data_IF_550563356515
#
_entry.id   IF_550563356515
#
_cell.length_a   1.000
_cell.length_b   1.000
_cell.length_c   1.000
_cell.angle_alpha   90.00
_cell.angle_beta   90.00
_cell.angle_gamma   90.00
#
_symmetry.space_group_name_H-M   'P 1'
#
loop_
_entity.id
_entity.type
_entity.pdbx_description
1 polymer ?
#
# COMPACT_ATOMS: atom_id res chain seq x y z
N UNK A 1 -23.32 67.85 31.60
CA UNK A 1 -21.75 67.61 32.29
C UNK A 1 -21.32 66.61 33.23
N UNK A 2 -20.28 66.61 33.54
CA UNK A 2 -19.16 65.44 34.32
C UNK A 2 -18.52 64.30 32.55
N UNK A 3 -18.00 64.65 31.72
CA UNK A 3 -16.36 64.69 32.33
C UNK A 3 -16.16 63.15 32.47
N UNK A 4 -15.04 62.86 31.35
CA UNK A 4 -14.24 62.09 30.70
C UNK A 4 -13.12 61.13 31.91
N UNK A 5 -13.19 60.09 32.30
CA UNK A 5 -11.62 59.74 32.92
C UNK A 5 -11.21 58.34 31.57
N UNK A 6 -9.61 58.77 31.31
CA UNK A 6 -8.82 57.81 30.53
C UNK A 6 -8.73 56.76 31.23
N UNK A 7 -9.13 55.22 30.26
CA UNK A 7 -7.99 54.17 30.98
C UNK A 7 -6.82 54.31 30.42
N UNK A 8 -5.52 53.50 30.33
CA UNK A 8 -4.22 53.77 30.00
C UNK A 8 -4.16 53.03 28.93
N UNK A 9 -2.99 53.25 28.06
CA UNK A 9 -2.40 52.04 27.08
C UNK A 9 -1.81 50.57 27.52
N UNK A 10 -1.55 50.11 26.67
CA UNK A 10 -0.85 49.01 25.66
C UNK A 10 0.49 48.11 26.88
N UNK A 11 -0.68 47.17 27.76
CA UNK A 11 0.28 45.87 27.94
C UNK A 11 0.57 45.53 26.94
N UNK A 12 2.15 45.34 26.88
CA UNK A 12 2.56 44.33 25.40
C UNK A 12 2.79 43.04 26.19
N UNK A 13 1.87 42.25 26.07
CA UNK A 13 1.88 40.52 26.52
C UNK A 13 3.39 40.05 25.15
N UNK A 14 4.59 39.84 25.62
CA UNK A 14 5.63 39.49 24.63
C UNK A 14 5.33 37.74 24.96
N UNK A 15 4.65 37.40 23.78
CA UNK A 15 4.61 35.79 23.70
C UNK A 15 5.51 35.56 23.50
N UNK A 16 6.18 33.97 24.36
CA UNK A 16 7.86 33.66 24.39
C UNK A 16 7.56 33.11 22.95
N UNK A 17 8.65 33.27 21.92
CA UNK A 17 8.93 32.62 20.54
C UNK A 17 8.58 31.00 21.08
N UNK A 18 7.41 30.21 20.41
CA UNK A 18 7.27 29.14 19.99
C UNK A 18 8.54 28.41 19.25
N UNK A 19 9.13 27.59 20.26
CA UNK A 19 10.06 26.65 19.70
C UNK A 19 9.35 25.62 18.46
N UNK A 20 9.68 25.82 17.19
CA UNK A 20 8.85 25.05 16.12
C UNK A 20 10.34 23.89 16.30
N UNK A 21 9.50 23.02 17.58
CA UNK A 21 9.78 21.43 17.05
C UNK A 21 9.14 20.49 16.50
N UNK A 22 9.57 20.40 15.21
CA UNK A 22 9.11 19.96 14.23
C UNK A 22 8.04 18.79 14.71
N UNK A 23 7.15 18.01 14.79
CA UNK A 23 6.46 16.77 15.05
C UNK A 23 7.16 15.68 14.07
N UNK A 24 7.51 14.85 15.17
CA UNK A 24 8.88 13.71 14.69
C UNK A 24 8.25 13.06 12.94
N UNK A 25 6.72 12.85 12.61
CA UNK A 25 6.36 12.57 11.54
C UNK A 25 5.85 13.32 10.57
N UNK A 26 6.39 14.82 10.46
CA UNK A 26 7.51 15.39 9.37
C UNK A 26 8.45 14.64 9.52
N UNK A 27 8.98 13.41 9.06
CA UNK A 27 10.15 12.78 8.30
C UNK A 27 9.88 12.99 7.07
N UNK A 28 10.88 14.48 7.03
CA UNK A 28 11.27 14.63 5.01
C UNK A 28 12.48 13.89 5.29
N UNK A 29 11.49 12.78 4.44
CA UNK A 29 13.33 12.12 4.38
C UNK A 29 13.58 13.39 3.00
N UNK A 30 14.73 13.52 2.57
CA UNK A 30 15.13 14.99 2.10
C UNK A 30 14.30 14.96 0.73
N UNK A 31 13.81 15.63 0.11
CA UNK A 31 13.45 15.24 -1.18
C UNK A 31 14.91 15.85 -2.33
N UNK A 32 15.14 14.97 -3.16
CA UNK A 32 16.27 15.25 -3.82
C UNK A 32 16.54 16.07 -4.80
N UNK A 33 17.73 16.55 -4.43
CA UNK A 33 18.00 18.43 -5.21
C UNK A 33 16.95 18.04 -6.96
N UNK A 34 16.76 18.98 -7.26
CA UNK A 34 16.26 19.69 -8.80
C UNK A 34 17.12 18.78 -9.80
N UNK A 35 16.84 17.43 -10.17
CA UNK A 35 17.83 17.17 -11.20
C UNK A 35 17.34 17.48 -12.64
N UNK A 36 18.13 18.19 -13.06
CA UNK A 36 17.69 18.77 -14.68
C UNK A 36 17.02 17.78 -15.42
N UNK A 37 16.76 16.88 -15.28
CA UNK A 37 15.60 15.84 -16.01
C UNK A 37 14.31 16.07 -15.17
N UNK A 38 13.13 16.17 -16.33
CA UNK A 38 12.21 15.96 -16.21
C UNK A 38 11.14 14.92 -15.57
N UNK A 39 11.98 13.69 -15.19
CA UNK A 39 11.54 12.40 -15.48
C UNK A 39 10.96 12.79 -14.23
N UNK A 40 9.34 11.94 -14.20
CA UNK A 40 8.85 11.36 -13.42
C UNK A 40 9.41 10.42 -12.25
N UNK A 41 9.57 10.31 -11.53
CA UNK A 41 9.57 9.27 -10.43
C UNK A 41 8.23 9.09 -9.45
N UNK A 42 7.97 7.83 -8.74
CA UNK A 42 7.38 7.58 -8.05
C UNK A 42 7.73 6.24 -7.06
N UNK A 43 7.36 6.32 -6.03
CA UNK A 43 7.73 5.46 -4.75
C UNK A 43 6.37 4.43 -5.11
N UNK A 44 7.60 2.82 -5.15
CA UNK A 44 6.97 1.55 -5.53
C UNK A 44 6.92 1.16 -4.27
N UNK A 45 5.82 0.71 -3.58
CA UNK A 45 5.72 -0.08 -2.41
C UNK A 45 6.13 -1.74 -2.36
N UNK A 46 6.18 -2.14 -3.82
CA UNK A 46 6.86 -3.58 -3.47
C UNK A 46 7.98 -3.59 -3.35
N UNK A 47 9.21 -2.55 -3.64
CA UNK A 47 10.49 -2.46 -3.66
C UNK A 47 10.91 -1.47 -3.18
N UNK A 48 10.24 -0.72 -2.31
CA UNK A 48 10.10 0.12 -1.42
C UNK A 48 11.18 1.61 -1.62
N UNK A 49 11.14 1.69 -3.16
CA UNK A 49 12.21 2.67 -3.81
C UNK A 49 11.36 3.93 -4.54
N UNK A 50 12.25 5.07 -4.95
CA UNK A 50 11.78 5.44 -5.93
C UNK A 50 12.07 5.09 -7.14
N UNK A 51 11.23 5.04 -8.31
CA UNK A 51 11.19 4.45 -9.62
C UNK A 51 11.39 5.32 -10.50
N UNK A 52 11.72 5.21 -11.39
CA UNK A 52 11.45 5.83 -12.55
C UNK A 52 10.01 5.84 -13.00
N UNK A 53 8.61 6.55 -13.44
CA UNK A 53 7.76 6.24 -13.43
C UNK A 53 7.64 5.87 -15.03
N UNK A 54 6.72 4.66 -14.81
CA UNK A 54 6.45 3.82 -15.96
C UNK A 54 6.10 4.68 -17.33
N UNK A 55 6.74 4.42 -18.34
CA UNK A 55 6.73 4.51 -19.69
C UNK A 55 6.03 3.54 -20.47
N UNK A 56 5.43 3.97 -21.83
CA UNK A 56 4.38 3.08 -22.69
C UNK A 56 5.59 2.19 -23.48
N UNK A 57 5.32 0.93 -24.04
CA UNK A 57 5.58 0.00 -24.76
C UNK A 57 6.03 0.95 -26.16
N UNK A 58 7.05 0.60 -26.84
CA UNK A 58 7.32 1.25 -27.92
C UNK A 58 6.26 0.90 -29.60
N UNK A 59 5.51 0.35 -28.85
CA UNK A 59 4.29 0.11 -29.75
C UNK A 59 3.23 1.42 -29.25
N UNK A 60 2.79 1.78 -28.06
CA UNK A 60 1.95 2.39 -27.57
C UNK A 60 2.69 3.97 -26.57
N UNK A 61 3.82 4.62 -27.50
CA UNK A 61 4.45 5.26 -26.42
C UNK A 61 3.54 6.44 -25.99
N UNK A 62 3.63 6.19 -24.24
CA UNK A 62 2.48 7.70 -23.42
C UNK A 62 1.72 7.40 -23.06
N UNK A 63 0.97 5.44 -23.26
CA UNK A 63 0.00 5.30 -23.13
C UNK A 63 -0.08 4.79 -21.57
N UNK A 64 -0.61 5.67 -20.48
CA UNK A 64 -0.49 4.82 -18.85
C UNK A 64 -1.59 4.40 -18.34
N UNK A 65 -1.85 2.84 -18.50
CA UNK A 65 -2.77 2.11 -17.96
C UNK A 65 -2.86 2.45 -16.31
N UNK A 66 -3.37 2.92 -15.92
CA UNK A 66 -3.95 3.09 -14.43
C UNK A 66 -5.30 2.30 -13.76
N UNK A 67 -5.30 1.23 -13.14
CA UNK A 67 -6.53 0.70 -12.43
C UNK A 67 -6.44 1.72 -10.92
N UNK A 68 -7.57 2.35 -10.04
CA UNK A 68 -7.70 2.36 -9.04
C UNK A 68 -9.08 1.55 -8.46
N UNK A 69 -9.05 1.69 -7.02
CA UNK A 69 -9.89 1.09 -6.19
C UNK A 69 -10.95 2.09 -6.14
N UNK A 70 -12.41 2.26 -6.26
CA UNK A 70 -13.40 2.59 -6.41
C UNK A 70 -14.30 2.23 -4.91
N UNK A 71 -15.07 3.23 -4.89
CA UNK A 71 -15.87 2.67 -3.80
C UNK A 71 -16.74 1.50 -4.05
N UNK A 72 -17.44 1.35 -2.10
CA UNK A 72 -18.63 0.66 -1.91
C UNK A 72 -19.28 1.37 -1.60
N UNK A 73 -20.71 1.28 -2.40
CA UNK A 73 -21.45 2.08 -2.71
C UNK A 73 -22.71 1.89 -1.67
N UNK A 74 -22.16 1.89 -0.07
CA UNK A 74 -23.51 1.43 0.27
C UNK A 74 -24.16 2.80 1.15
N UNK A 75 -22.76 4.00 0.95
CA UNK A 75 -23.24 4.98 1.72
C UNK A 75 -22.75 6.59 1.17
N UNK A 76 -23.35 7.54 1.35
CA UNK A 76 -22.58 8.77 1.31
C UNK A 76 -20.92 8.90 1.28
N UNK A 77 -20.27 9.66 0.34
CA UNK A 77 -18.58 9.74 0.72
C UNK A 77 -18.79 10.88 1.62
N UNK A 78 -17.23 10.42 2.42
CA UNK A 78 -17.26 10.79 3.53
C UNK A 78 -16.08 11.67 2.82
N UNK A 79 -14.95 12.56 4.21
CA UNK A 79 -14.13 13.09 3.52
C UNK A 79 -12.66 12.50 3.39
N UNK A 80 -12.35 11.66 3.86
CA UNK A 80 -11.07 10.31 3.70
C UNK A 80 -11.50 9.60 1.99
N UNK A 81 -12.56 9.57 1.57
CA UNK A 81 -12.90 9.50 0.27
C UNK A 81 -12.07 10.46 -1.12
N UNK A 82 -12.80 11.89 -0.55
CA UNK A 82 -12.17 13.07 -0.78
C UNK A 82 -10.80 13.31 -1.01
N UNK A 83 -10.04 13.07 -0.18
CA UNK A 83 -9.12 12.93 0.19
C UNK A 83 -8.00 12.28 -0.68
N UNK A 84 -8.39 10.62 -0.91
CA UNK A 84 -7.86 9.74 -1.76
C UNK A 84 -7.90 9.70 -3.14
N UNK A 85 -9.25 10.53 -3.80
CA UNK A 85 -9.98 10.84 -5.02
C UNK A 85 -8.73 11.90 -5.71
N UNK A 86 -9.20 12.78 -5.04
CA UNK A 86 -8.32 14.38 -5.11
C UNK A 86 -6.86 14.10 -5.10
N UNK A 87 -6.02 12.99 -4.10
CA UNK A 87 -4.83 12.80 -4.26
C UNK A 87 -4.62 12.19 -5.94
N UNK A 88 -5.31 11.35 -6.00
CA UNK A 88 -4.76 10.59 -7.24
C UNK A 88 -5.36 11.50 -8.19
N UNK A 89 -6.48 12.41 -8.51
CA UNK A 89 -6.33 13.39 -9.59
C UNK A 89 -5.52 13.88 -9.54
N UNK A 90 -4.76 14.71 -8.57
CA UNK A 90 -3.70 15.54 -8.33
C UNK A 90 -2.49 15.03 -9.38
N UNK A 91 -2.32 13.42 -9.17
CA UNK A 91 -1.26 12.52 -9.53
C UNK A 91 -1.26 12.31 -11.17
N UNK A 92 -2.66 11.89 -11.58
CA UNK A 92 -3.32 11.97 -12.77
C UNK A 92 -2.87 13.03 -13.83
N UNK A 93 -2.75 14.30 -12.98
CA UNK A 93 -2.93 15.59 -13.79
C UNK A 93 -1.42 15.80 -13.87
N UNK A 94 -0.66 15.90 -13.13
CA UNK A 94 0.93 15.86 -13.07
C UNK A 94 1.32 14.89 -14.31
N UNK A 95 1.00 13.53 -14.44
CA UNK A 95 1.24 12.27 -14.76
C UNK A 95 0.72 13.13 -16.30
N UNK A 96 0.14 13.62 -16.55
CA UNK A 96 -0.34 13.88 -18.17
C UNK A 96 0.25 15.72 -18.63
N UNK A 97 0.61 16.51 -17.25
CA UNK A 97 1.33 17.86 -17.54
C UNK A 97 2.31 17.86 -18.28
N UNK A 98 2.94 16.94 -16.97
CA UNK A 98 4.51 17.12 -16.95
C UNK A 98 5.00 16.00 -17.16
N UNK A 99 4.50 14.66 -17.60
CA UNK A 99 4.95 13.57 -18.43
C UNK A 99 4.35 13.24 -19.82
N UNK A 100 3.45 13.72 -20.33
CA UNK A 100 3.15 13.93 -21.79
C UNK A 100 1.88 12.67 -21.70
N UNK A 101 1.71 11.79 -20.49
CA UNK A 101 1.07 10.45 -20.56
C UNK A 101 -0.36 10.62 -20.80
N UNK A 102 -1.15 9.81 -22.12
CA UNK A 102 -2.43 9.41 -22.16
C UNK A 102 -2.68 8.29 -21.06
N UNK A 103 -3.91 8.97 -19.63
CA UNK A 103 -3.53 8.29 -18.80
C UNK A 103 -5.29 7.43 -18.97
N UNK A 104 -5.72 6.28 -19.28
CA UNK A 104 -6.35 5.22 -19.31
C UNK A 104 -6.97 4.93 -17.95
N UNK A 105 -7.34 5.38 -17.15
CA UNK A 105 -8.06 5.44 -15.59
C UNK A 105 -9.31 4.21 -15.86
N UNK A 106 -8.82 3.12 -15.11
CA UNK A 106 -10.20 2.03 -14.69
C UNK A 106 -10.08 2.10 -13.70
N UNK A 107 -11.64 2.31 -13.34
CA UNK A 107 -12.01 1.98 -11.40
C UNK A 107 -13.02 1.28 -11.38
N UNK A 108 -13.17 0.70 -9.94
CA UNK A 108 -13.53 -0.50 -9.93
C UNK A 108 -14.21 0.13 -8.33
N UNK A 109 -16.00 -0.41 -9.29
CA UNK A 109 -17.09 0.34 -7.81
C UNK A 109 -17.48 -0.94 -7.45
N UNK A 110 -17.61 -1.38 -5.89
CA UNK A 110 -17.94 -2.37 -5.50
C UNK A 110 -19.76 -2.28 -5.00
N UNK A 111 -20.49 -2.47 -5.64
CA UNK A 111 -21.80 -2.49 -6.23
C UNK A 111 -22.43 -3.76 -5.53
N UNK A 112 -21.80 -4.98 -5.09
CA UNK A 112 -22.38 -5.95 -4.34
C UNK A 112 -21.30 -6.68 -2.71
N UNK A 113 -21.76 -5.92 -1.63
CA UNK A 113 -20.85 -6.32 -0.47
C UNK A 113 -22.11 -6.59 0.92
N UNK A 114 -21.31 -7.09 1.73
CA UNK A 114 -22.64 -7.60 3.04
C UNK A 114 -23.08 -6.02 3.37
N UNK A 115 -22.04 -5.11 3.18
CA UNK A 115 -22.51 -3.73 4.36
C UNK A 115 -23.97 -3.46 3.21
N UNK A 116 -23.82 -3.38 1.84
CA UNK A 116 -24.84 -3.16 1.06
C UNK A 116 -26.03 -3.60 0.87
N UNK A 117 -25.48 -5.07 1.48
CA UNK A 117 -27.01 -6.09 1.21
C UNK A 117 -27.68 -5.89 2.54
N UNK A 118 -27.00 -5.72 4.07
CA UNK A 118 -27.76 -5.07 4.86
C UNK A 118 -28.05 -3.93 4.98
N UNK A 119 -27.30 -2.94 4.30
CA UNK A 119 -28.10 -0.95 4.50
C UNK A 119 -29.58 -1.23 3.52
N UNK A 120 -29.57 -2.01 2.32
CA UNK A 120 -30.77 -2.44 1.51
C UNK A 120 -32.15 -2.71 2.18
N UNK A 121 -31.48 -3.73 3.19
CA UNK A 121 -32.46 -4.19 4.10
C UNK A 121 -33.31 -3.67 5.01
N UNK A 122 -32.45 -2.76 6.01
CA UNK A 122 -32.77 -1.56 7.04
C UNK A 122 -33.82 -0.94 5.93
N UNK A 123 -33.10 -0.51 4.78
CA UNK A 123 -34.17 0.94 4.03
C UNK A 123 -35.38 0.43 3.71
N UNK A 124 -35.38 -1.09 3.40
CA UNK A 124 -36.24 -1.78 2.37
C UNK A 124 -36.51 -1.39 0.98
N UNK A 125 -35.13 -1.77 0.01
CA UNK A 125 -35.24 -1.07 -1.01
C UNK A 125 -34.15 -2.05 -1.52
N UNK A 126 -34.30 -2.35 -2.38
CA UNK A 126 -33.26 -3.63 -3.33
C UNK A 126 -31.58 -2.96 -3.31
N UNK A 127 -30.88 -4.06 -3.33
CA UNK A 127 -29.53 -3.44 -3.06
C UNK A 127 -29.30 -2.76 -4.58
N UNK A 128 -29.71 -3.57 -5.85
CA UNK A 128 -29.19 -2.15 -6.95
C UNK A 128 -29.33 -1.19 -7.03
N UNK A 129 -30.66 -0.64 -6.28
CA UNK A 129 -30.99 0.58 -5.73
C UNK A 129 -29.83 1.53 -5.89
N UNK A 130 -30.08 1.06 -4.00
CA UNK A 130 -28.97 1.64 -3.11
C UNK A 130 -27.84 1.82 -3.76
N UNK A 131 -27.12 1.07 -4.48
CA UNK A 131 -25.79 0.87 -5.18
C UNK A 131 -26.16 2.10 -5.58
N UNK A 132 -27.33 1.88 -6.87
CA UNK A 132 -26.04 3.29 -8.20
C UNK A 132 -26.92 4.76 -7.52
N UNK A 133 -27.94 4.13 -6.96
CA UNK A 133 -28.34 6.05 -5.94
C UNK A 133 -26.82 6.33 -5.28
N UNK A 134 -26.33 5.87 -4.70
CA UNK A 134 -24.90 5.98 -3.78
C UNK A 134 -23.90 6.30 -5.01
N UNK A 135 -23.63 5.64 -5.70
CA UNK A 135 -22.64 5.31 -6.78
C UNK A 135 -22.95 7.01 -7.37
N UNK A 136 -23.96 7.59 -7.88
CA UNK A 136 -24.25 8.38 -8.45
C UNK A 136 -24.23 9.74 -7.67
N UNK A 137 -24.36 9.46 -6.02
CA UNK A 137 -24.29 10.16 -5.55
C UNK A 137 -22.26 10.73 -5.44
N UNK A 138 -22.11 9.80 -4.93
CA UNK A 138 -20.14 9.73 -5.04
C UNK A 138 -19.65 10.47 -5.97
N UNK A 139 -20.07 9.97 -7.55
CA UNK A 139 -19.88 11.01 -8.90
C UNK A 139 -20.11 12.48 -8.52
N UNK A 140 -21.40 12.77 -8.31
CA UNK A 140 -21.73 14.31 -8.20
C UNK A 140 -21.03 14.92 -7.09
N UNK A 141 -20.79 14.23 -5.86
CA UNK A 141 -19.64 15.18 -5.01
C UNK A 141 -17.85 15.29 -5.97
N UNK A 142 -17.43 13.74 -6.45
CA UNK A 142 -15.99 14.02 -6.81
C UNK A 142 -16.56 15.22 -8.39
N UNK A 143 -17.40 15.42 -8.65
CA UNK A 143 -17.22 16.51 -9.77
C UNK A 143 -17.38 17.96 -9.41
N UNK A 144 -17.97 17.72 -8.24
CA UNK A 144 -18.00 18.90 -7.30
C UNK A 144 -16.66 19.61 -7.01
N UNK A 145 -15.87 18.64 -6.67
CA UNK A 145 -14.42 18.51 -6.48
C UNK A 145 -13.34 18.88 -7.57
N UNK A 146 -13.93 18.81 -8.57
CA UNK A 146 -13.39 19.06 -9.99
C UNK A 146 -12.53 17.64 -9.81
N UNK A 147 -12.82 16.75 -9.25
CA UNK A 147 -12.18 15.40 -10.28
C UNK A 147 -12.11 15.19 -11.18
N UNK A 148 -11.27 14.55 -12.38
CA UNK A 148 -11.75 14.21 -13.44
C UNK A 148 -12.11 12.74 -13.42
N UNK A 149 -13.52 12.41 -14.08
CA UNK A 149 -13.98 11.33 -14.22
C UNK A 149 -12.69 9.86 -14.67
N UNK A 150 -12.94 8.79 -14.42
CA UNK A 150 -12.24 7.81 -14.72
C UNK A 150 -12.80 7.74 -16.43
N UNK A 151 -11.82 7.19 -16.94
CA UNK A 151 -12.04 6.67 -18.63
C UNK A 151 -12.49 5.60 -18.45
N UNK A 152 -12.94 4.47 -17.62
CA UNK A 152 -14.12 3.38 -17.82
C UNK A 152 -14.09 2.83 -16.12
N UNK A 153 -15.12 2.12 -15.77
CA UNK A 153 -15.76 2.22 -14.57
C UNK A 153 -15.70 0.73 -15.06
N UNK A 154 -15.92 0.04 -13.55
CA UNK A 154 -16.32 -1.35 -13.63
C UNK A 154 -16.82 -2.06 -12.74
N UNK A 155 -18.30 -2.39 -12.48
CA UNK A 155 -18.56 -2.61 -11.45
C UNK A 155 -18.97 -4.33 -10.92
N UNK A 156 -18.31 -4.79 -9.65
CA UNK A 156 -18.71 -6.48 -9.56
C UNK A 156 -19.81 -6.82 -10.27
N UNK A 157 -21.15 -6.23 -10.19
CA UNK A 157 -22.27 -7.19 -10.79
C UNK A 157 -22.33 -7.26 -11.90
N UNK A 158 -21.59 -6.01 -12.95
CA UNK A 158 -21.19 -6.71 -14.36
C UNK A 158 -20.24 -7.23 -14.64
N UNK A 159 -19.55 -8.05 -13.71
CA UNK A 159 -18.51 -8.75 -13.89
C UNK A 159 -18.26 -10.12 -13.72
N UNK A 160 -19.71 -10.33 -12.89
CA UNK A 160 -19.71 -11.56 -12.04
C UNK A 160 -19.62 -12.93 -12.91
N UNK A 161 -19.97 -13.28 -13.96
CA UNK A 161 -19.17 -14.35 -14.93
C UNK A 161 -17.85 -14.30 -15.14
N UNK A 162 -17.09 -13.02 -15.19
CA UNK A 162 -15.66 -13.54 -15.02
C UNK A 162 -15.08 -13.79 -14.10
N UNK A 163 -15.37 -13.34 -12.71
CA UNK A 163 -14.85 -13.52 -11.86
C UNK A 163 -14.94 -14.86 -11.29
N UNK A 164 -16.33 -15.48 -11.33
CA UNK A 164 -16.62 -16.90 -11.21
C UNK A 164 -15.36 -18.02 -12.23
N UNK A 165 -15.62 -17.40 -13.40
CA UNK A 165 -14.43 -18.13 -13.93
C UNK A 165 -12.96 -18.03 -13.83
N UNK A 166 -12.77 -16.99 -13.21
CA UNK A 166 -11.33 -17.13 -12.70
C UNK A 166 -10.94 -17.69 -11.42
N UNK A 167 -12.04 -17.73 -10.74
CA UNK A 167 -12.14 -18.55 -9.56
C UNK A 167 -11.97 -20.00 -9.59
N UNK A 168 -12.63 -20.12 -10.96
CA UNK A 168 -12.59 -22.06 -11.33
C UNK A 168 -11.09 -22.33 -11.90
N UNK A 169 -10.64 -21.46 -12.47
CA UNK A 169 -9.36 -21.04 -13.46
C UNK A 169 -8.11 -21.34 -12.24
N UNK A 170 -8.62 -20.65 -11.25
CA UNK A 170 -7.44 -20.99 -10.43
C UNK A 170 -7.51 -22.03 -9.15
N UNK A 171 -8.84 -22.66 -8.67
CA UNK A 171 -9.18 -23.75 -8.54
C UNK A 171 -8.42 -25.43 -9.01
N UNK A 172 -8.86 -24.85 -10.67
CA UNK A 172 -8.13 -25.71 -11.29
C UNK A 172 -6.43 -26.64 -11.81
N UNK A 173 -6.25 -24.89 -11.17
CA UNK A 173 -4.72 -24.88 -10.71
C UNK A 173 -4.10 -25.43 -9.28
N UNK A 174 -4.73 -25.34 -8.27
CA UNK A 174 -4.52 -26.17 -6.94
C UNK A 174 -4.00 -24.63 -6.17
N UNK A 175 -5.02 -23.62 -6.83
CA UNK A 175 -4.25 -22.20 -5.98
C UNK A 175 -5.59 -21.75 -5.18
N UNK A 176 -7.09 -22.63 -5.03
CA UNK A 176 -7.86 -22.16 -4.68
C UNK A 176 -8.83 -23.55 -3.88
N UNK A 177 -9.46 -23.93 -2.93
CA UNK A 177 -9.93 -24.87 -2.92
C UNK A 177 -11.40 -24.95 -2.05
N UNK A 178 -12.37 -25.70 -1.75
CA UNK A 178 -13.54 -25.29 -1.59
C UNK A 178 -13.63 -25.98 -0.15
N UNK A 179 -14.25 -24.77 0.60
CA UNK A 179 -14.46 -25.11 2.30
C UNK A 179 -15.11 -26.26 2.65
N UNK A 180 -14.93 -27.51 3.59
CA UNK A 180 -15.51 -28.82 4.31
C UNK A 180 -16.89 -27.99 4.10
N UNK A 181 -17.64 -27.29 5.30
CA UNK A 181 -18.56 -26.83 5.22
C UNK A 181 -19.42 -26.26 3.69
N UNK A 182 -18.85 -25.92 2.76
CA UNK A 182 -19.95 -25.51 2.05
C UNK A 182 -19.73 -24.29 1.42
N UNK A 183 -19.27 -23.50 2.45
CA UNK A 183 -19.59 -22.03 3.03
C UNK A 183 -19.08 -21.00 1.78
N UNK A 184 -18.05 -21.72 1.01
CA UNK A 184 -17.25 -21.21 0.11
C UNK A 184 -15.92 -21.50 -0.85
N UNK A 185 -15.31 -20.63 -1.81
CA UNK A 185 -13.96 -21.65 -2.43
C UNK A 185 -13.17 -20.04 -1.36
N UNK A 186 -12.02 -20.91 -1.23
CA UNK A 186 -10.69 -20.11 -0.24
C UNK A 186 -9.72 -20.04 -1.45
N UNK A 187 -8.73 -18.86 -1.19
CA UNK A 187 -7.63 -18.69 -2.03
C UNK A 187 -6.35 -19.48 -0.98
N UNK A 188 -5.73 -20.64 -1.65
CA UNK A 188 -4.44 -21.33 -0.90
C UNK A 188 -3.52 -20.04 -1.16
N UNK A 189 -3.02 -19.48 0.06
CA UNK A 189 -1.81 -18.49 0.61
C UNK A 189 -0.72 -19.33 0.30
N UNK A 190 -0.67 -20.55 0.34
CA UNK A 190 0.66 -21.46 0.81
C UNK A 190 0.55 -22.07 -0.29
N UNK A 191 0.45 -21.93 -1.03
CA UNK A 191 0.58 -22.18 -2.77
C UNK A 191 1.33 -21.35 -3.73
N UNK A 192 1.28 -20.33 -3.34
CA UNK A 192 1.88 -19.14 -3.48
C UNK A 192 3.34 -18.80 -3.01
N UNK A 193 3.30 -19.52 -2.07
CA UNK A 193 4.92 -19.37 -1.01
C UNK A 193 5.04 -17.86 -0.60
N UNK A 194 6.69 -17.68 -1.05
CA UNK A 194 7.05 -16.07 -0.86
C UNK A 194 6.73 -15.44 -1.90
N UNK A 195 5.52 -15.75 -2.52
CA UNK A 195 5.40 -14.34 -3.40
C UNK A 195 3.95 -13.96 -2.61
N UNK A 196 3.65 -14.00 -1.66
CA UNK A 196 2.13 -13.67 -0.64
C UNK A 196 2.66 -13.23 0.30
N UNK A 197 2.53 -11.86 0.55
CA UNK A 197 2.87 -10.76 1.30
C UNK A 197 3.70 -9.86 0.73
N UNK A 198 3.78 -10.30 -0.47
CA UNK A 198 5.39 -9.46 -0.93
C UNK A 198 5.02 -7.69 -0.62
N UNK A 199 3.94 -7.24 -0.49
CA UNK A 199 3.11 -5.96 -0.24
C UNK A 199 3.14 -5.62 0.63
N UNK A 200 3.07 -6.31 2.31
CA UNK A 200 3.35 -5.64 3.23
C UNK A 200 5.05 -5.54 3.93
N UNK A 201 5.09 -4.51 4.27
CA UNK A 201 6.40 -3.69 4.23
C UNK A 201 6.49 -4.29 6.08
N UNK A 202 5.84 -4.71 6.38
CA UNK A 202 6.37 -5.61 8.08
C UNK A 202 6.94 -7.21 7.96
N UNK A 203 6.10 -7.59 6.03
CA UNK A 203 7.11 -9.12 5.90
C UNK A 203 8.21 -8.82 5.34
N UNK A 204 8.56 -8.22 4.68
CA UNK A 204 9.68 -8.00 4.03
C UNK A 204 10.82 -7.78 5.23
N UNK A 205 10.33 -6.70 6.14
CA UNK A 205 11.84 -6.59 7.47
C UNK A 205 11.56 -7.75 8.22
N UNK A 206 10.71 -8.79 8.45
CA UNK A 206 10.78 -9.93 9.01
C UNK A 206 11.49 -11.11 8.51
N UNK A 207 11.30 -10.75 7.61
CA UNK A 207 12.14 -11.79 6.30
C UNK A 207 13.72 -11.36 6.24
N UNK A 208 13.63 -10.45 5.97
CA UNK A 208 15.31 -9.85 5.85
C UNK A 208 15.94 -10.23 7.07
N UNK A 209 15.33 -9.67 8.52
CA UNK A 209 16.04 -10.23 9.83
C UNK A 209 16.32 -11.51 9.47
N UNK A 210 15.28 -12.66 9.47
CA UNK A 210 15.60 -14.05 9.65
C UNK A 210 16.55 -14.56 8.45
N UNK A 211 16.92 -13.93 7.14
CA UNK A 211 17.82 -14.34 6.47
C UNK A 211 19.06 -13.58 6.86
N UNK A 212 18.86 -12.29 7.57
CA UNK A 212 20.44 -12.01 8.21
C UNK A 212 20.91 -13.02 9.15
N UNK A 213 19.83 -13.68 10.53
CA UNK A 213 20.18 -14.37 11.11
C UNK A 213 20.70 -15.79 10.87
N UNK A 214 20.36 -16.35 9.63
CA UNK A 214 20.33 -17.69 8.73
C UNK A 214 21.81 -17.33 8.29
N UNK A 215 22.36 -16.17 7.73
CA UNK A 215 23.69 -15.71 7.07
C UNK A 215 24.60 -15.55 8.07
N UNK A 216 24.28 -15.17 9.24
CA UNK A 216 25.00 -14.96 10.44
C UNK A 216 25.62 -16.42 11.39
N UNK A 217 24.35 -17.35 11.41
CA UNK A 217 24.90 -18.48 11.75
C UNK A 217 25.14 -19.61 10.89
N UNK A 218 25.48 -19.46 9.42
CA UNK A 218 26.11 -20.11 8.76
C UNK A 218 27.83 -19.37 8.75
N UNK A 219 28.07 -18.60 8.83
CA UNK A 219 29.24 -18.00 9.09
C UNK A 219 29.99 -18.49 10.61
N UNK A 220 29.13 -18.51 11.55
CA UNK A 220 29.45 -19.10 12.74
C UNK A 220 29.84 -20.61 12.88
N UNK A 221 28.90 -21.31 11.91
CA UNK A 221 29.28 -22.77 11.72
C UNK A 221 30.10 -23.22 11.02
N UNK A 222 30.23 -22.10 10.00
CA UNK A 222 32.03 -22.47 9.40
C UNK A 222 33.28 -22.26 9.99
N UNK A 223 33.13 -20.85 10.90
CA UNK A 223 34.21 -20.75 11.91
C UNK A 223 34.54 -21.53 12.65
N UNK A 224 33.42 -22.60 13.42
CA UNK A 224 33.72 -23.44 13.99
C UNK A 224 34.24 -24.61 13.30
N UNK A 225 33.43 -25.14 12.48
CA UNK A 225 34.42 -26.47 11.21
C UNK A 225 36.00 -25.86 10.92
N UNK A 226 36.19 -24.79 10.73
CA UNK A 226 37.76 -24.27 10.25
C UNK A 226 38.44 -24.48 11.65
N UNK A 227 38.28 -24.53 12.75
CA UNK A 227 38.71 -24.00 14.28
C UNK A 227 38.74 -25.62 14.40
N UNK A 228 37.69 -26.90 14.84
CA UNK A 228 37.94 -27.63 14.66
C UNK A 228 38.54 -28.51 13.85
N UNK A 229 39.37 -28.12 12.50
CA UNK A 229 39.93 -28.68 11.69
C UNK A 229 41.12 -28.17 11.82
N UNK A 230 41.54 -27.18 12.29
CA UNK A 230 42.80 -26.47 12.56
C UNK A 230 43.35 -27.78 14.08
N UNK A 231 42.65 -28.02 15.00
CA UNK A 231 42.74 -28.71 16.13
C UNK A 231 43.25 -29.73 15.63
N UNK A 232 42.16 -30.56 14.26
CA UNK A 232 42.64 -32.09 14.56
C UNK A 232 44.21 -32.17 13.26
N UNK A 233 44.81 -31.03 12.93
CA UNK A 233 46.01 -30.77 12.03
C UNK A 233 47.08 -30.80 12.41
N UNK A 234 46.84 -29.89 14.17
CA UNK A 234 48.10 -29.94 15.01
C UNK A 234 48.60 -30.89 15.83
N UNK A 235 49.51 -31.59 15.74
CA UNK A 235 50.19 -32.70 16.43
C UNK A 235 50.41 -32.28 17.38
N UNK A 236 50.33 -31.55 18.29
CA UNK A 236 51.54 -30.56 19.64
C UNK A 236 49.77 -30.70 20.28
N UNK A 237 48.57 -30.59 20.02
CA UNK A 237 48.04 -30.48 21.39
C UNK A 237 47.42 -31.76 21.77
N UNK A 238 47.85 -32.77 21.43
CA UNK A 238 47.79 -34.45 22.25
C UNK A 238 48.80 -33.90 22.90
N UNK A 239 48.60 -33.58 24.20
CA UNK A 239 49.34 -34.34 25.52
C UNK A 239 48.54 -33.94 26.67
N UNK A 240 48.32 -35.26 26.99
CA UNK A 240 48.31 -35.96 28.18
C UNK A 240 47.70 -35.71 29.08
N UNK A 241 46.39 -36.94 29.26
CA UNK A 241 45.59 -37.40 30.54
C UNK A 241 45.92 -38.29 30.26
N UNK A 242 46.64 -39.36 31.44
CA UNK A 242 46.47 -40.75 32.13
C UNK A 242 47.54 -41.69 31.56
N UNK A 243 48.51 -41.52 32.38
CA UNK A 243 49.58 -42.51 33.03
C UNK A 243 50.57 -42.78 34.22
N UNK A 244 49.70 -42.92 35.34
CA UNK A 244 50.74 -43.08 36.08
C UNK A 244 50.05 -44.24 37.02
N UNK A 245 50.50 -45.26 37.05
CA UNK A 245 49.98 -46.37 38.00
C UNK A 245 51.57 -46.99 38.77
N UNK A 246 51.13 -46.60 40.30
CA UNK A 246 52.02 -47.33 40.89
C UNK A 246 51.77 -47.11 41.97
#
# INVERSE_FOLDING_TARGET
MRKLRHLPAAGFYRRAPFSLLSPRWLSTLPCPSPSSSRDLKMFNALTGECEPFPRGTSVTPNILKWYACGPTVYDKAHLGHARAYVSQDILRRVAERTGGYNVQLVMGVTDVDDKIIKRAKEQNVSFRTLAREQEQQFFADMARLYVKPPTAITRVSEHLPEIVKYIEAIQHKGFAYQAVDGSGVYFNTRQLGDKYGKLDPRRQTQRDEQLQAEAEAAVEESDVAEEEEKVKRDPRLCTVEGSERA
#
